data_IF_902146193741
#
_entry.id   IF_902146193741
#
_cell.length_a   1.000
_cell.length_b   1.000
_cell.length_c   1.000
_cell.angle_alpha   90.00
_cell.angle_beta   90.00
_cell.angle_gamma   90.00
#
_symmetry.space_group_name_H-M   'P 1'
#
loop_
_entity.id
_entity.type
_entity.pdbx_description
1 polymer ?
#
# COMPACT_ATOMS: atom_id res chain seq x y z
N UNK A 1 -11.19 -6.24 14.57
CA UNK A 1 -11.66 -7.20 13.47
C UNK A 1 -10.26 -7.83 12.78
N UNK A 2 -10.39 -9.65 12.26
CA UNK A 2 -9.40 -9.73 12.59
C UNK A 2 -8.76 -9.99 10.84
N UNK A 3 -8.18 -8.89 10.19
CA UNK A 3 -7.58 -8.93 8.95
C UNK A 3 -7.40 -9.92 7.80
N UNK A 4 -6.52 -11.05 8.89
CA UNK A 4 -5.54 -11.86 8.02
C UNK A 4 -6.00 -13.34 8.72
N UNK A 5 -6.34 -14.43 7.10
CA UNK A 5 -6.48 -15.80 7.67
C UNK A 5 -5.38 -16.52 7.69
N UNK A 6 -3.96 -16.18 7.46
CA UNK A 6 -2.77 -16.83 7.61
C UNK A 6 -1.87 -16.39 8.09
N UNK A 7 -1.15 -17.24 8.89
CA UNK A 7 0.20 -16.90 9.71
C UNK A 7 1.25 -16.17 9.04
N UNK A 8 1.88 -14.68 9.69
CA UNK A 8 2.54 -14.23 9.10
C UNK A 8 3.75 -13.82 9.90
N UNK A 9 4.99 -13.38 9.35
CA UNK A 9 6.14 -12.84 9.97
C UNK A 9 6.15 -11.14 9.87
N UNK A 10 6.61 -10.46 10.58
CA UNK A 10 7.07 -8.88 10.64
C UNK A 10 8.48 -9.44 10.64
N UNK A 11 8.75 -8.53 9.33
CA UNK A 11 10.07 -7.86 8.69
C UNK A 11 10.10 -6.72 8.61
N UNK A 12 11.09 -5.86 9.24
CA UNK A 12 11.24 -4.25 9.31
C UNK A 12 10.32 -3.74 9.43
N UNK A 13 9.16 -4.13 10.70
CA UNK A 13 7.59 -3.74 10.72
C UNK A 13 6.63 -3.46 9.35
N UNK A 14 7.06 -4.54 8.35
CA UNK A 14 6.12 -5.15 7.44
C UNK A 14 5.83 -6.51 7.62
N UNK A 15 4.41 -6.49 7.71
CA UNK A 15 3.71 -7.87 7.89
C UNK A 15 3.86 -8.77 6.57
N UNK A 16 4.86 -9.61 6.65
CA UNK A 16 5.14 -10.75 5.12
C UNK A 16 4.77 -11.80 5.10
N UNK A 17 4.00 -12.30 4.15
CA UNK A 17 3.45 -13.57 3.92
C UNK A 17 4.76 -14.05 2.86
N UNK A 18 5.01 -15.27 3.18
CA UNK A 18 6.17 -15.84 2.02
C UNK A 18 5.48 -16.00 0.95
N UNK A 19 6.24 -15.23 -0.29
CA UNK A 19 5.69 -15.58 -1.66
C UNK A 19 6.20 -17.03 -1.91
N UNK A 20 5.22 -17.87 -2.29
CA UNK A 20 5.91 -18.92 -3.08
C UNK A 20 5.59 -18.99 -4.38
N UNK A 21 5.27 -18.62 -5.04
CA UNK A 21 5.06 -18.06 -6.25
C UNK A 21 6.52 -17.17 -7.29
N UNK A 22 6.66 -18.09 -7.88
CA UNK A 22 8.24 -17.48 -9.10
C UNK A 22 7.99 -16.77 -10.30
N UNK A 23 6.26 -15.79 -10.35
CA UNK A 23 6.03 -14.97 -10.95
C UNK A 23 6.56 -13.86 -10.13
N UNK A 24 5.60 -13.85 -9.15
CA UNK A 24 5.65 -12.94 -8.24
C UNK A 24 7.01 -12.62 -7.66
N UNK A 25 7.80 -13.55 -7.47
CA UNK A 25 9.38 -12.73 -7.09
C UNK A 25 10.26 -12.61 -8.21
N UNK A 26 10.19 -12.48 -9.70
CA UNK A 26 10.99 -12.28 -10.60
C UNK A 26 10.21 -10.35 -10.71
N UNK A 27 8.89 -10.91 -10.89
CA UNK A 27 8.73 -9.07 -10.76
C UNK A 27 8.75 -8.18 -10.09
N UNK A 28 8.79 -8.98 -8.40
CA UNK A 28 9.17 -8.27 -7.40
C UNK A 28 11.07 -7.91 -7.31
N UNK A 29 11.59 -8.62 -8.33
CA UNK A 29 13.11 -8.31 -8.18
C UNK A 29 13.23 -6.83 -9.74
N UNK A 30 12.70 -6.97 -9.99
CA UNK A 30 12.19 -6.12 -11.12
C UNK A 30 12.17 -4.64 -10.44
N UNK A 31 11.07 -4.82 -9.90
CA UNK A 31 10.23 -3.32 -9.12
C UNK A 31 11.83 -3.11 -8.17
N UNK A 32 12.93 -4.25 -7.68
CA UNK A 32 13.97 -3.87 -6.65
C UNK A 32 14.78 -2.86 -7.72
N UNK A 33 15.27 -3.14 -8.75
CA UNK A 33 15.80 -2.40 -9.71
C UNK A 33 15.27 -0.47 -9.40
N UNK A 34 14.07 -0.72 -10.20
CA UNK A 34 13.26 0.21 -10.73
C UNK A 34 12.09 0.91 -10.11
N UNK A 35 11.67 1.09 -8.47
CA UNK A 35 10.71 1.29 -8.03
C UNK A 35 9.97 2.90 -8.60
N UNK A 36 8.78 2.31 -8.57
CA UNK A 36 7.93 3.44 -9.12
C UNK A 36 6.36 3.47 -8.02
N UNK A 37 6.31 4.60 -8.04
CA UNK A 37 6.58 5.78 -8.10
C UNK A 37 7.51 5.85 -7.65
N UNK A 38 8.52 6.92 -7.59
CA UNK A 38 9.92 7.23 -6.65
C UNK A 38 9.51 8.37 -5.87
N UNK A 39 9.75 8.28 -4.47
CA UNK A 39 9.72 9.33 -3.33
C UNK A 39 11.08 9.88 -4.27
N UNK A 40 10.80 11.56 -3.47
CA UNK A 40 11.97 12.83 -3.95
C UNK A 40 12.35 12.78 -2.46
N UNK A 41 13.64 13.61 -2.23
CA UNK A 41 14.01 13.65 -0.70
C UNK A 41 13.20 14.50 0.23
N UNK A 42 12.70 15.66 -1.04
CA UNK A 42 11.94 16.52 -0.33
C UNK A 42 10.42 16.40 0.21
N UNK A 43 9.84 15.59 -0.62
CA UNK A 43 8.86 14.82 -0.58
C UNK A 43 7.89 15.04 1.05
N UNK A 44 7.41 15.31 1.69
CA UNK A 44 6.26 15.12 2.80
C UNK A 44 4.63 15.05 2.67
N UNK A 45 4.07 14.97 3.48
CA UNK A 45 2.62 15.12 3.69
C UNK A 45 1.74 15.85 2.28
N UNK A 46 2.48 16.72 2.74
CA UNK A 46 1.89 17.85 1.91
C UNK A 46 2.36 17.70 0.05
N UNK A 47 3.10 17.64 -0.11
CA UNK A 47 3.78 16.91 -1.35
C UNK A 47 3.03 15.88 -2.22
N UNK A 48 3.03 14.86 -1.04
CA UNK A 48 1.67 13.80 -1.52
C UNK A 48 0.47 14.13 -2.10
N UNK A 49 -0.37 14.98 -0.94
CA UNK A 49 -1.82 15.83 -0.97
C UNK A 49 -1.77 16.26 -2.23
N UNK A 50 -0.63 17.13 -2.48
CA UNK A 50 -0.76 17.86 -3.80
C UNK A 50 -0.77 17.22 -4.59
N UNK A 51 0.26 16.17 -4.83
CA UNK A 51 0.40 15.28 -6.48
C UNK A 51 -1.24 14.54 -6.25
N UNK A 52 -1.34 14.23 -5.24
CA UNK A 52 -3.19 13.50 -5.22
C UNK A 52 -3.94 14.03 -5.64
N UNK A 53 -4.08 15.17 -5.25
CA UNK A 53 -5.26 16.04 -5.76
C UNK A 53 -5.30 16.65 -6.83
N UNK A 54 -3.76 16.81 -7.72
CA UNK A 54 -3.95 16.96 -9.10
C UNK A 54 -4.46 15.80 -9.94
N UNK A 55 -4.93 14.93 -10.02
CA UNK A 55 -5.54 13.99 -10.65
C UNK A 55 -7.17 13.37 -9.65
N UNK A 56 -8.07 13.89 -10.33
CA UNK A 56 -9.30 14.74 -10.62
C UNK A 56 -9.88 12.82 -10.05
N UNK A 57 -9.24 11.97 -10.50
CA UNK A 57 -10.12 10.57 -9.86
C UNK A 57 -9.83 10.13 -8.41
N UNK A 58 -8.55 10.35 -7.97
CA UNK A 58 -8.09 10.19 -6.96
C UNK A 58 -8.69 10.78 -6.00
N UNK A 59 -8.77 12.11 -6.41
CA UNK A 59 -9.35 13.21 -5.60
C UNK A 59 -10.69 12.93 -4.81
N UNK A 60 -11.60 12.74 -5.96
CA UNK A 60 -12.83 12.36 -5.86
C UNK A 60 -12.91 10.36 -4.95
N UNK A 61 -12.48 9.87 -5.70
CA UNK A 61 -11.94 8.86 -4.75
C UNK A 61 -11.87 8.95 -3.45
N UNK A 62 -10.59 9.56 -2.88
CA UNK A 62 -10.34 9.91 -1.60
C UNK A 62 -11.45 10.54 -1.11
N UNK A 63 -12.21 11.52 -1.48
CA UNK A 63 -13.90 12.31 -0.95
C UNK A 63 -14.68 11.51 -0.71
N UNK A 64 -14.67 10.14 -1.68
CA UNK A 64 -16.02 9.39 -1.72
C UNK A 64 -15.78 8.51 -0.38
N UNK A 65 -14.06 8.00 -0.27
CA UNK A 65 -14.21 7.30 0.69
C UNK A 65 -14.99 7.51 1.98
N UNK A 66 -14.21 9.07 2.24
CA UNK A 66 -14.82 9.65 3.62
C UNK A 66 -13.81 9.28 4.96
N UNK A 67 -14.78 9.10 5.99
CA UNK A 67 -14.05 8.33 7.55
C UNK A 67 -13.89 6.91 7.42
N UNK A 68 -13.33 6.79 8.38
CA UNK A 68 -13.22 5.31 9.42
C UNK A 68 -13.76 4.22 8.30
N UNK A 69 -13.21 4.39 7.26
CA UNK A 69 -12.97 3.07 6.37
C UNK A 69 -11.61 1.95 6.62
N UNK A 70 -11.87 1.11 6.20
CA UNK A 70 -11.13 0.12 5.92
C UNK A 70 -10.55 -0.20 4.21
N UNK A 71 -9.57 0.21 3.96
CA UNK A 71 -9.37 0.32 2.36
C UNK A 71 -7.73 -0.46 2.01
N UNK A 72 -7.83 -1.56 1.61
CA UNK A 72 -6.58 -1.76 0.91
C UNK A 72 -5.90 -1.45 -0.45
N UNK A 73 -5.08 -1.04 -0.66
CA UNK A 73 -4.51 -0.77 -2.45
C UNK A 73 -3.42 -2.24 -2.53
N UNK A 74 -4.04 -3.19 -3.96
CA UNK A 74 -3.30 -4.01 -4.24
C UNK A 74 -2.19 -3.76 -5.25
N UNK A 75 -1.21 -3.93 -5.29
CA UNK A 75 -0.05 -3.55 -6.66
C UNK A 75 0.23 -2.21 -6.11
N UNK A 76 0.63 -1.80 -4.95
CA UNK A 76 0.58 -0.82 -4.02
C UNK A 76 2.11 -0.02 -4.54
N UNK A 77 3.17 -0.59 -4.72
CA UNK A 77 4.27 -0.46 -5.15
C UNK A 77 5.07 0.62 -4.01
N UNK A 78 5.34 1.76 -4.50
CA UNK A 78 6.79 2.30 -3.57
C UNK A 78 5.13 3.09 -1.92
N UNK A 79 3.69 2.74 -2.29
CA UNK A 79 2.57 3.07 -1.89
C UNK A 79 2.13 4.66 -1.52
N UNK A 80 2.76 5.45 -2.80
CA UNK A 80 2.22 6.82 -2.53
C UNK A 80 0.41 6.85 -2.97
N UNK A 81 -0.22 6.13 -3.57
CA UNK A 81 -1.49 5.89 -3.08
C UNK A 81 -1.74 6.12 -1.79
N UNK A 82 -1.43 4.74 -1.30
CA UNK A 82 -1.71 4.35 0.17
C UNK A 82 -1.41 5.46 1.14
N UNK A 83 0.01 6.13 1.08
CA UNK A 83 0.17 7.40 1.73
C UNK A 83 -1.12 8.28 1.70
N UNK A 84 -1.12 8.81 0.39
CA UNK A 84 -1.96 9.78 0.20
C UNK A 84 -3.62 9.61 0.99
N UNK A 85 -4.04 8.50 0.86
CA UNK A 85 -5.46 7.38 1.34
C UNK A 85 -5.19 7.67 2.81
N UNK A 86 -4.12 7.26 3.36
CA UNK A 86 -4.12 7.84 4.83
C UNK A 86 -4.41 8.87 5.54
N UNK A 87 -3.20 9.67 4.91
CA UNK A 87 -3.56 11.41 5.26
C UNK A 87 -4.51 12.26 5.16
N UNK A 88 -4.42 12.88 6.61
CA UNK A 88 -5.73 13.46 7.30
C UNK A 88 -6.68 12.71 6.92
N UNK A 89 -6.75 11.56 7.17
CA UNK A 89 -8.18 10.69 7.55
C UNK A 89 -7.74 9.60 9.01
N UNK A 90 -8.70 9.36 9.46
CA UNK A 90 -8.65 8.07 10.42
C UNK A 90 -9.35 6.80 9.47
N UNK A 91 -8.71 6.77 8.44
CA UNK A 91 -8.97 5.40 7.35
C UNK A 91 -8.26 4.23 7.74
N UNK A 92 -8.59 3.10 7.99
CA UNK A 92 -7.63 2.04 8.18
C UNK A 92 -6.84 1.93 7.08
N UNK A 93 -5.57 1.51 6.64
CA UNK A 93 -5.37 1.62 4.69
C UNK A 93 -4.12 0.65 5.00
N UNK A 94 -4.16 -0.43 3.99
CA UNK A 94 -3.55 -1.05 4.02
C UNK A 94 -3.08 -1.41 2.36
N UNK A 95 -1.41 -1.33 2.47
CA UNK A 95 -0.21 -1.13 1.00
C UNK A 95 -0.04 -2.60 0.73
N UNK A 96 -0.30 -3.49 0.04
CA UNK A 96 -0.57 -4.75 -0.30
C UNK A 96 0.78 -4.48 -1.60
N UNK A 97 1.86 -5.24 -2.14
CA UNK A 97 2.32 -5.61 -2.78
C UNK A 97 3.32 -6.96 -2.54
N UNK A 98 3.73 -7.18 -3.75
CA UNK A 98 4.74 -8.36 -3.77
C UNK A 98 6.28 -8.17 -3.66
N UNK A 99 6.58 -6.99 -3.76
CA UNK A 99 8.17 -6.42 -3.78
C UNK A 99 8.09 -5.72 -2.28
N UNK A 100 9.62 -6.12 -1.76
CA UNK A 100 9.52 -5.97 -0.04
C UNK A 100 10.43 -4.58 0.05
N UNK A 101 11.02 -4.08 -1.12
CA UNK A 101 11.85 -3.06 -1.61
C UNK A 101 10.76 -1.91 -1.70
N UNK A 102 10.12 -1.82 -2.59
CA UNK A 102 8.95 -1.27 -2.38
C UNK A 102 7.97 -0.63 -1.54
N UNK A 103 7.96 -1.40 -0.85
CA UNK A 103 6.97 -1.51 0.63
C UNK A 103 7.92 -0.77 1.32
N UNK A 104 9.06 -0.95 1.82
CA UNK A 104 10.00 -0.29 2.97
C UNK A 104 10.08 1.00 2.36
N UNK A 105 10.20 1.60 0.80
CA UNK A 105 10.41 3.22 0.64
C UNK A 105 8.66 3.77 0.90
N UNK A 106 7.62 3.11 0.67
CA UNK A 106 6.53 3.53 1.30
C UNK A 106 6.08 3.98 2.77
N UNK A 107 6.98 2.41 3.60
CA UNK A 107 7.13 2.57 4.95
C UNK A 107 7.99 3.88 5.19
N UNK A 108 8.85 3.76 4.83
CA UNK A 108 10.11 5.16 5.26
C UNK A 108 9.55 6.40 5.01
N UNK A 109 8.96 6.49 4.15
CA UNK A 109 7.79 7.94 3.93
C UNK A 109 7.33 8.07 4.99
N UNK A 110 5.95 6.80 5.17
CA UNK A 110 4.87 7.15 6.02
C UNK A 110 5.38 7.31 7.60
N UNK A 111 6.78 6.61 7.92
CA UNK A 111 7.34 6.77 9.44
C UNK A 111 7.71 8.10 9.26
N UNK A 112 8.33 8.74 8.29
CA UNK A 112 9.45 10.06 8.46
C UNK A 112 8.09 10.98 8.51
N UNK A 113 6.99 11.19 8.08
CA UNK A 113 5.80 11.93 7.54
C UNK A 113 5.07 11.90 9.00
N UNK A 114 5.06 10.77 9.90
CA UNK A 114 4.39 10.78 10.89
C UNK A 114 2.56 9.94 10.31
N UNK A 115 2.87 9.03 9.54
CA UNK A 115 1.52 8.68 8.84
C UNK A 115 1.15 7.50 9.56
N UNK A 116 0.65 6.75 11.06
CA UNK A 116 0.34 6.04 11.37
C UNK A 116 -1.05 5.29 11.14
N UNK A 117 -1.76 5.06 10.80
CA UNK A 117 -2.94 4.28 10.22
C UNK A 117 -2.62 3.99 8.86
N UNK A 118 -1.91 3.03 8.30
CA UNK A 118 -1.34 2.55 7.37
C UNK A 118 -0.39 1.34 7.85
N UNK A 119 -0.46 0.64 7.30
CA UNK A 119 -0.02 -1.21 7.28
C UNK A 119 0.73 -1.20 6.02
N UNK A 120 1.73 -2.17 6.08
CA UNK A 120 2.52 -2.67 5.13
C UNK A 120 2.33 -4.10 4.77
N UNK A 121 2.25 -4.63 3.44
CA UNK A 121 1.73 -5.93 3.87
C UNK A 121 2.50 -6.40 2.31
N UNK A 122 3.36 -7.14 2.38
CA UNK A 122 4.00 -8.29 1.18
C UNK A 122 3.46 -9.65 1.50
N UNK A 123 2.90 -9.87 -0.22
CA UNK A 123 2.15 -11.19 -0.31
C UNK A 123 1.80 -11.67 -1.58
N UNK A 124 2.07 -12.56 -2.08
CA UNK A 124 0.79 -12.70 -3.52
C UNK A 124 -0.77 -12.48 -3.35
N UNK A 125 -0.56 -11.51 -4.64
CA UNK A 125 -2.22 -11.69 -4.92
C UNK A 125 -3.08 -13.03 -5.30
N UNK A 126 -2.55 -14.03 -5.57
CA UNK A 126 -3.05 -14.97 -5.61
C UNK A 126 -3.62 -15.83 -4.54
N UNK A 127 -2.77 -15.34 -3.60
CA UNK A 127 -2.92 -15.99 -2.15
C UNK A 127 -3.68 -15.59 -1.23
N UNK A 128 -4.77 -16.58 -0.93
CA UNK A 128 -6.01 -15.96 0.20
C UNK A 128 -5.27 -15.54 1.38
N UNK A 129 -4.52 -14.92 1.65
CA UNK A 129 -4.14 -13.78 3.03
C UNK A 129 -4.98 -12.97 3.70
N UNK A 130 -6.31 -12.48 3.21
CA UNK A 130 -7.26 -11.48 3.87
C UNK A 130 -8.51 -12.21 3.80
N UNK A 131 -9.08 -12.20 5.63
CA UNK A 131 -10.26 -12.81 5.49
C UNK A 131 -11.50 -12.21 4.34
N UNK A 132 -12.36 -12.60 4.51
CA UNK A 132 -13.83 -12.10 3.58
C UNK A 132 -14.09 -10.75 4.19
N UNK A 133 -14.53 -10.02 3.70
CA UNK A 133 -15.31 -8.74 4.00
C UNK A 133 -15.24 -7.81 5.16
N UNK A 134 -13.56 -7.61 4.51
CA UNK A 134 -12.45 -6.64 6.07
C UNK A 134 -12.55 -5.77 5.61
N UNK A 135 -12.33 -5.11 4.15
CA UNK A 135 -12.27 -4.00 3.80
C UNK A 135 -13.88 -3.22 2.76
N UNK A 136 -14.14 -2.24 3.12
CA UNK A 136 -15.17 -1.22 2.84
C UNK A 136 -14.62 -0.74 1.43
N UNK A 137 -13.28 -0.65 0.98
CA UNK A 137 -13.02 -0.42 -0.49
C UNK A 137 -11.47 -0.60 -0.82
N UNK A 138 -11.79 -1.34 -1.80
CA UNK A 138 -10.38 -2.38 -2.50
C UNK A 138 -10.08 -1.21 -3.99
N UNK A 139 -8.65 -0.27 -3.77
CA UNK A 139 -8.28 0.02 -4.84
C UNK A 139 -7.12 -0.77 -5.91
N UNK A 140 -7.32 -1.53 -6.95
CA UNK A 140 -6.18 -1.91 -7.97
C UNK A 140 -6.09 -1.59 -9.12
N UNK A 141 -5.07 -1.29 -9.20
CA UNK A 141 -4.41 -0.18 -11.03
C UNK A 141 -3.31 -1.15 -11.59
N UNK A 142 -3.15 -1.74 -12.50
CA UNK A 142 -2.07 -1.81 -13.32
C UNK A 142 -1.82 -3.11 -12.50
N UNK A 143 -2.22 -3.65 -12.09
CA UNK A 143 -1.56 -5.15 -11.09
C UNK A 143 -2.47 -6.43 -12.44
N UNK A 144 -3.92 -6.44 -12.73
CA UNK A 144 -4.83 -7.72 -13.49
C UNK A 144 -4.45 -7.06 -15.14
N UNK A 145 -3.41 -7.54 -15.39
CA UNK A 145 -3.11 -7.40 -17.17
C UNK A 145 -2.42 -8.44 -17.57
#
# INVERSE_FOLDING_TARGET
MEYFKKNYKIKEGIIDFDISDKVTSKVGKFYEEDPFPNYKLEDNKQTILKIGDQNSLLKEFKKFIGYNKSIIEIGAGTCQLANYLAIATNNKVFAFDGCLHSLKLGKNFATKSEINNIEFVRGDIFDKNFNNDVFDHIWCSGVLH
#
